data_IF_002864832031
#
_entry.id   IF_002864832031
#
_cell.length_a   1.000
_cell.length_b   1.000
_cell.length_c   1.000
_cell.angle_alpha   90.00
_cell.angle_beta   90.00
_cell.angle_gamma   90.00
#
_symmetry.space_group_name_H-M   'P 1'
#
loop_
_entity.id
_entity.type
_entity.pdbx_description
1 polymer ?
#
# COMPACT_ATOMS: atom_id res chain seq x y z
N UNK A 1 7.41 6.45 -13.99
CA UNK A 1 6.55 7.39 -13.40
C UNK A 1 5.28 7.19 -12.94
N UNK A 2 4.62 6.68 -12.21
CA UNK A 2 4.78 6.41 -10.67
C UNK A 2 4.14 5.54 -10.04
N UNK A 3 3.64 4.09 -9.89
CA UNK A 3 2.47 3.74 -9.07
C UNK A 3 2.12 4.03 -7.52
N UNK A 4 1.88 5.08 -7.27
CA UNK A 4 1.39 5.31 -5.73
C UNK A 4 0.08 4.17 -6.01
N UNK A 5 0.90 3.25 -4.99
CA UNK A 5 0.02 2.13 -4.09
C UNK A 5 -0.23 2.52 -3.46
N UNK A 6 -1.75 3.88 -3.66
CA UNK A 6 -2.01 4.47 -2.29
C UNK A 6 -3.69 4.07 -2.86
N UNK A 7 -4.02 3.35 -1.94
CA UNK A 7 -5.56 2.31 -1.45
C UNK A 7 -6.66 3.94 -1.78
N UNK A 8 -7.40 3.46 -3.20
CA UNK A 8 -8.22 4.19 -3.53
C UNK A 8 -9.82 3.91 -3.23
N UNK A 9 -10.35 4.57 -2.13
CA UNK A 9 -11.71 4.44 -1.75
C UNK A 9 -12.46 5.15 -2.84
N UNK A 10 -13.71 4.40 -2.98
CA UNK A 10 -14.83 4.74 -3.87
C UNK A 10 -15.81 6.40 -3.03
N UNK A 11 -15.80 7.17 -3.69
CA UNK A 11 -16.43 8.09 -2.75
C UNK A 11 -18.23 8.17 -2.44
N UNK A 12 -18.94 7.23 -3.66
CA UNK A 12 -20.04 6.75 -3.51
C UNK A 12 -20.54 6.30 -2.35
N UNK A 13 -19.73 5.66 -1.66
CA UNK A 13 -20.00 4.63 0.18
C UNK A 13 -19.42 5.36 0.72
N UNK A 14 -19.00 6.91 0.57
CA UNK A 14 -18.85 7.41 1.96
C UNK A 14 -19.61 8.77 2.24
N UNK A 15 -19.69 9.08 3.32
CA UNK A 15 -20.57 9.85 3.86
C UNK A 15 -19.80 11.69 3.84
N UNK A 16 -20.45 12.52 3.86
CA UNK A 16 -19.78 13.60 3.83
C UNK A 16 -18.45 14.16 4.55
N UNK A 17 -19.11 14.11 6.03
CA UNK A 17 -18.04 13.35 7.53
C UNK A 17 -16.56 12.49 6.96
N UNK A 18 -16.91 11.54 6.52
CA UNK A 18 -15.56 10.65 6.11
C UNK A 18 -15.01 11.08 5.01
N UNK A 19 -15.49 11.93 3.59
CA UNK A 19 -15.10 12.52 2.52
C UNK A 19 -13.59 13.61 2.87
N UNK A 20 -14.24 14.25 4.07
CA UNK A 20 -14.06 15.52 4.62
C UNK A 20 -12.41 15.08 5.61
N UNK A 21 -12.51 13.70 5.79
CA UNK A 21 -11.58 12.97 7.36
C UNK A 21 -12.21 13.77 9.06
N UNK A 22 -13.57 13.74 8.89
CA UNK A 22 -14.11 14.43 10.06
C UNK A 22 -14.72 13.03 10.65
N UNK A 23 -14.51 11.89 9.85
CA UNK A 23 -15.53 10.38 10.57
C UNK A 23 -14.20 9.49 10.17
N UNK A 24 -14.05 8.51 10.81
CA UNK A 24 -13.71 7.33 10.63
C UNK A 24 -14.31 6.52 9.43
N UNK A 25 -13.62 6.15 8.02
CA UNK A 25 -13.92 5.54 7.03
C UNK A 25 -14.43 4.00 7.27
N UNK A 26 -14.55 3.93 8.48
CA UNK A 26 -14.61 2.41 8.87
C UNK A 26 -15.86 1.86 9.84
N UNK A 27 -15.95 3.01 11.08
CA UNK A 27 -16.84 2.96 11.76
C UNK A 27 -17.37 3.87 11.48
N UNK A 28 -17.90 5.24 11.28
CA UNK A 28 -18.14 6.38 10.97
C UNK A 28 -18.02 7.05 12.28
N UNK A 29 -17.41 7.05 13.66
CA UNK A 29 -16.70 7.78 14.49
C UNK A 29 -16.75 8.95 14.25
N UNK A 30 -17.01 10.03 14.41
CA UNK A 30 -16.69 11.56 14.56
C UNK A 30 -15.61 11.76 15.60
N UNK A 31 -14.43 12.83 15.49
CA UNK A 31 -12.90 12.72 16.03
C UNK A 31 -13.52 13.89 17.44
N UNK A 32 -12.31 12.69 18.52
CA UNK A 32 -11.23 13.88 19.16
C UNK A 32 -10.23 13.10 19.13
N UNK A 33 -10.19 11.58 18.55
CA UNK A 33 -9.02 10.80 18.80
C UNK A 33 -8.02 10.81 17.38
N UNK A 34 -7.02 10.50 17.64
CA UNK A 34 -5.90 10.86 16.09
C UNK A 34 -6.16 9.95 14.55
N UNK A 35 -5.84 10.92 14.14
CA UNK A 35 -6.37 10.55 12.60
C UNK A 35 -5.24 10.24 11.36
N UNK A 36 -5.49 8.58 11.98
CA UNK A 36 -4.35 8.07 10.42
C UNK A 36 -4.75 8.05 9.30
N UNK A 37 -4.13 8.25 8.29
CA UNK A 37 -4.43 8.27 7.07
C UNK A 37 -4.03 6.96 6.67
N UNK A 38 -5.58 6.53 5.58
CA UNK A 38 -5.28 5.16 5.22
C UNK A 38 -5.26 4.67 3.70
N UNK A 39 -5.18 5.86 3.13
CA UNK A 39 -5.38 6.27 1.60
C UNK A 39 -5.92 7.47 0.71
N UNK A 40 -6.95 7.67 -0.18
CA UNK A 40 -6.92 8.77 -1.10
C UNK A 40 -8.48 8.23 -1.38
N UNK A 41 -8.96 9.41 -1.94
CA UNK A 41 -10.46 9.62 -3.16
C UNK A 41 -9.65 9.88 -3.95
N UNK A 42 -10.51 9.22 -5.41
CA UNK A 42 -9.81 9.59 -6.56
C UNK A 42 -9.38 11.48 -6.89
N UNK A 43 -10.10 12.37 -6.03
CA UNK A 43 -10.22 13.61 -6.02
C UNK A 43 -8.90 14.12 -5.78
N UNK A 44 -8.35 13.17 -4.73
CA UNK A 44 -7.24 13.46 -3.84
C UNK A 44 -6.85 13.82 -2.84
N UNK A 45 -8.14 13.63 -1.80
CA UNK A 45 -8.29 13.88 -0.89
C UNK A 45 -7.94 12.80 0.07
N UNK A 46 -7.39 12.79 1.43
CA UNK A 46 -7.21 12.15 1.99
C UNK A 46 -8.02 11.23 2.70
N UNK A 47 -8.22 9.80 2.91
CA UNK A 47 -8.75 9.17 3.99
C UNK A 47 -8.34 8.76 5.19
N UNK A 48 -8.75 8.84 6.21
CA UNK A 48 -8.54 8.58 7.27
C UNK A 48 -9.69 7.16 8.25
N UNK A 49 -8.55 6.70 9.25
CA UNK A 49 -9.37 5.61 10.05
C UNK A 49 -8.94 6.15 11.89
N UNK A 50 -9.98 5.79 12.67
CA UNK A 50 -9.47 5.88 13.94
C UNK A 50 -7.88 4.79 14.57
N UNK A 51 -7.47 4.92 15.33
CA UNK A 51 -6.19 4.26 15.69
C UNK A 51 -6.72 2.63 15.85
N UNK A 52 -8.35 2.21 16.09
CA UNK A 52 -8.95 1.04 16.32
C UNK A 52 -8.70 0.31 14.80
N UNK A 53 -9.25 0.94 13.88
CA UNK A 53 -9.70 0.35 12.47
C UNK A 53 -8.32 0.50 11.91
N UNK A 54 -7.66 1.60 12.11
CA UNK A 54 -6.47 1.45 11.42
C UNK A 54 -5.57 0.48 11.05
N UNK A 55 -5.57 -0.45 11.98
CA UNK A 55 -4.41 -1.48 11.60
C UNK A 55 -5.56 -2.48 10.82
N UNK A 56 -7.41 -2.57 11.19
CA UNK A 56 -7.81 -4.07 9.92
C UNK A 56 -7.93 -3.26 8.68
N UNK A 57 -7.64 -2.17 8.64
CA UNK A 57 -7.53 -1.59 6.81
C UNK A 57 -6.43 -2.17 6.40
N UNK A 58 -6.47 -2.90 5.10
CA UNK A 58 -5.78 -2.91 4.00
C UNK A 58 -4.46 -1.42 3.88
N UNK A 59 -3.54 -1.70 4.53
CA UNK A 59 -2.46 -0.75 4.34
C UNK A 59 -1.90 -0.64 2.99
N UNK A 60 -1.56 0.24 2.18
CA UNK A 60 -1.04 0.55 0.80
C UNK A 60 0.60 0.02 1.28
N UNK A 61 0.64 -1.27 0.76
CA UNK A 61 2.31 -1.16 1.14
C UNK A 61 3.12 -0.30 0.68
N UNK A 62 4.09 0.10 1.38
CA UNK A 62 5.51 0.84 1.50
C UNK A 62 5.75 0.06 -0.05
N UNK A 63 5.94 1.06 -1.04
CA UNK A 63 6.70 -0.05 -2.04
C UNK A 63 8.41 0.09 -1.52
N UNK A 64 8.45 -1.13 -0.56
CA UNK A 64 10.01 -1.32 -0.18
C UNK A 64 10.93 -1.67 -1.16
N UNK A 65 11.95 -0.48 -1.13
CA UNK A 65 13.23 0.09 -1.62
C UNK A 65 14.15 -1.08 -1.03
N UNK A 66 13.98 -2.23 -1.43
CA UNK A 66 14.81 -3.63 -1.39
C UNK A 66 13.91 -4.76 -0.42
N UNK A 67 13.35 -5.55 -0.92
CA UNK A 67 13.51 -6.75 -0.69
C UNK A 67 14.58 -7.23 -1.83
N UNK A 68 15.69 -6.79 -2.00
CA UNK A 68 16.82 -7.69 -2.64
C UNK A 68 17.10 -8.87 -2.49
N UNK A 69 16.22 -9.73 -3.28
CA UNK A 69 16.47 -10.70 -3.70
C UNK A 69 17.23 -11.09 -5.38
N UNK A 70 18.18 -10.37 -5.31
CA UNK A 70 19.18 -10.36 -6.21
C UNK A 70 20.02 -12.03 -5.97
N UNK A 71 19.76 -13.08 -7.17
CA UNK A 71 20.42 -13.94 -6.98
C UNK A 71 21.06 -13.86 -8.09
N UNK A 72 21.90 -12.84 -8.72
CA UNK A 72 22.50 -13.47 -9.61
C UNK A 72 24.22 -14.00 -9.53
N UNK A 73 23.76 -15.59 -8.84
CA UNK A 73 24.73 -16.37 -8.77
C UNK A 73 25.04 -16.59 -9.98
N UNK A 74 26.11 -15.89 -10.93
CA UNK A 74 27.04 -16.52 -11.74
C UNK A 74 27.97 -17.44 -11.59
N UNK A 75 27.21 -18.61 -12.55
CA UNK A 75 27.50 -20.02 -12.16
C UNK A 75 29.17 -19.72 -13.11
N UNK A 76 29.86 -20.06 -13.00
CA UNK A 76 30.99 -20.38 -13.58
C UNK A 76 30.57 -21.09 -14.48
N UNK A 77 30.36 -21.23 -15.94
CA UNK A 77 30.88 -22.12 -16.91
C UNK A 77 32.17 -22.72 -16.71
N UNK A 78 32.44 -23.76 -16.20
CA UNK A 78 33.68 -24.76 -16.85
C UNK A 78 32.91 -25.66 -17.97
N UNK A 79 34.07 -25.62 -19.34
CA UNK A 79 33.63 -26.10 -20.65
C UNK A 79 33.59 -27.46 -20.28
N UNK A 80 32.30 -28.00 -21.19
CA UNK A 80 32.50 -29.60 -21.62
C UNK A 80 32.84 -29.58 -23.42
N UNK A 81 33.69 -29.55 -23.43
CA UNK A 81 35.00 -30.22 -24.27
C UNK A 81 35.32 -31.72 -24.14
N UNK A 82 34.07 -32.59 -24.00
CA UNK A 82 34.48 -33.83 -24.42
C UNK A 82 34.04 -34.47 -25.35
N UNK A 83 34.97 -34.32 -26.39
CA UNK A 83 34.85 -35.66 -27.62
C UNK A 83 35.26 -36.65 -27.10
N UNK A 84 34.36 -37.25 -27.20
CA UNK A 84 34.48 -39.14 -27.44
C UNK A 84 34.33 -39.88 -29.15
N UNK A 85 35.22 -40.76 -29.30
CA UNK A 85 35.32 -41.06 -30.75
C UNK A 85 34.10 -41.80 -30.93
#
# INVERSE_FOLDING_TARGET
MGRTDELVFDPGALSAAQRDGDACVACHKRWPRPRVRVGCLPSGSGVFACEDCAPALPRPRPAEPGSGAGRPVNGPAPGEAVSYR
#
